data_IF_732226825387
#
_entry.id   IF_732226825387
#
_cell.length_a   1.000
_cell.length_b   1.000
_cell.length_c   1.000
_cell.angle_alpha   90.00
_cell.angle_beta   90.00
_cell.angle_gamma   90.00
#
_symmetry.space_group_name_H-M   'P 1'
#
loop_
_entity.id
_entity.type
_entity.pdbx_description
1 polymer ?
#
# COMPACT_ATOMS: atom_id res chain seq x y z
N UNK A 1 65.05 -21.74 -45.26
CA UNK A 1 64.20 -22.67 -44.89
C UNK A 1 63.29 -21.88 -43.39
N UNK A 2 63.63 -20.94 -42.67
CA UNK A 2 63.41 -19.99 -41.66
C UNK A 2 62.08 -19.19 -41.93
N UNK A 3 61.93 -18.58 -42.82
CA UNK A 3 60.98 -17.60 -43.24
C UNK A 3 59.54 -18.00 -43.23
N UNK A 4 59.50 -19.30 -43.67
CA UNK A 4 58.06 -20.21 -44.36
C UNK A 4 57.56 -20.98 -42.78
N UNK A 5 57.71 -20.94 -42.10
CA UNK A 5 57.67 -21.50 -40.34
C UNK A 5 56.67 -20.49 -39.83
N UNK A 6 57.53 -19.04 -39.85
CA UNK A 6 56.93 -18.18 -38.94
C UNK A 6 55.71 -17.61 -39.52
N UNK A 7 55.30 -17.66 -40.83
CA UNK A 7 53.86 -17.01 -41.80
C UNK A 7 52.88 -18.54 -41.16
N UNK A 8 53.40 -19.59 -40.91
CA UNK A 8 52.66 -20.47 -40.85
C UNK A 8 51.85 -20.51 -39.04
N UNK A 9 52.88 -20.00 -38.18
CA UNK A 9 52.75 -20.01 -36.76
C UNK A 9 52.16 -18.94 -36.47
N UNK A 10 51.94 -17.54 -37.00
CA UNK A 10 51.32 -15.94 -37.36
C UNK A 10 49.76 -16.84 -38.04
N UNK A 11 49.64 -17.68 -38.69
CA UNK A 11 48.37 -17.67 -39.63
C UNK A 11 47.67 -18.55 -38.36
N UNK A 12 48.02 -19.91 -38.15
CA UNK A 12 47.34 -20.53 -36.79
C UNK A 12 47.35 -19.59 -35.13
N UNK A 13 47.67 -18.36 -35.16
CA UNK A 13 47.75 -17.57 -33.82
C UNK A 13 46.09 -16.63 -34.32
N UNK A 14 46.22 -16.04 -35.51
CA UNK A 14 45.35 -15.44 -36.00
C UNK A 14 43.60 -16.34 -36.23
N UNK A 15 43.22 -17.48 -36.29
CA UNK A 15 42.79 -18.50 -36.01
C UNK A 15 42.21 -18.63 -35.05
N UNK A 16 42.81 -18.43 -33.74
CA UNK A 16 42.47 -18.88 -32.51
C UNK A 16 41.98 -17.57 -32.50
N UNK A 17 41.71 -16.52 -32.94
CA UNK A 17 40.52 -15.23 -32.46
C UNK A 17 39.38 -15.39 -32.96
N UNK A 18 39.18 -16.13 -33.36
CA UNK A 18 37.40 -16.11 -34.77
C UNK A 18 36.50 -17.13 -33.68
N UNK A 19 37.17 -17.64 -32.68
CA UNK A 19 36.02 -18.28 -31.76
C UNK A 19 34.91 -18.09 -30.66
N UNK A 20 34.72 -16.50 -30.68
CA UNK A 20 33.72 -16.40 -30.01
C UNK A 20 32.10 -16.54 -30.84
N UNK A 21 32.19 -17.66 -30.88
CA UNK A 21 30.46 -18.20 -31.50
C UNK A 21 29.44 -17.60 -30.38
N UNK A 22 29.57 -15.96 -30.92
CA UNK A 22 28.10 -15.19 -30.37
C UNK A 22 27.14 -16.52 -30.08
N UNK A 23 26.74 -17.07 -29.00
CA UNK A 23 25.53 -17.78 -29.23
C UNK A 23 24.11 -16.86 -29.20
N UNK A 24 24.16 -16.16 -30.24
CA UNK A 24 22.51 -15.54 -30.59
C UNK A 24 21.45 -16.41 -31.12
N UNK A 25 21.40 -17.62 -29.97
CA UNK A 25 20.03 -18.12 -29.91
C UNK A 25 19.37 -16.99 -28.90
N UNK A 26 18.19 -16.36 -29.29
CA UNK A 26 17.00 -15.87 -28.44
C UNK A 26 16.51 -16.74 -27.92
N UNK A 27 17.04 -16.92 -26.45
CA UNK A 27 16.55 -17.43 -25.64
C UNK A 27 15.84 -16.76 -24.75
N UNK A 28 14.41 -16.83 -25.44
CA UNK A 28 13.37 -16.03 -24.36
C UNK A 28 13.88 -16.02 -22.99
N UNK A 29 14.09 -14.40 -22.61
CA UNK A 29 13.86 -14.41 -21.41
C UNK A 29 12.67 -14.54 -20.76
N UNK A 30 12.47 -15.50 -19.39
CA UNK A 30 11.24 -15.72 -18.96
C UNK A 30 11.55 -15.24 -17.59
N UNK A 31 10.54 -14.23 -17.42
CA UNK A 31 10.55 -13.53 -16.14
C UNK A 31 9.62 -13.71 -15.51
N UNK A 32 10.16 -13.97 -14.05
CA UNK A 32 9.00 -14.38 -12.78
C UNK A 32 8.09 -13.28 -12.70
N UNK A 33 6.63 -13.36 -13.02
CA UNK A 33 5.76 -12.63 -12.88
C UNK A 33 4.95 -13.20 -12.05
N UNK A 34 4.01 -12.59 -11.02
CA UNK A 34 2.19 -12.62 -10.35
C UNK A 34 1.85 -11.79 -11.77
N UNK A 35 0.87 -12.61 -12.18
CA UNK A 35 -0.19 -11.97 -13.50
C UNK A 35 -1.81 -11.87 -12.71
N UNK A 36 -1.98 -12.62 -12.15
CA UNK A 36 -3.06 -12.47 -11.18
C UNK A 36 -3.17 -13.10 -9.50
N UNK A 37 -3.60 -12.26 -8.99
CA UNK A 37 -3.74 -12.33 -7.50
C UNK A 37 -5.19 -12.51 -6.90
N UNK A 38 -5.62 -13.12 -6.03
CA UNK A 38 -6.61 -12.56 -5.38
C UNK A 38 -7.11 -13.36 -3.92
N UNK A 39 -7.20 -12.63 -3.21
CA UNK A 39 -7.91 -13.13 -1.69
C UNK A 39 -8.87 -12.94 -1.13
N UNK A 40 -9.32 -13.94 -0.03
CA UNK A 40 -10.68 -13.63 0.19
C UNK A 40 -11.27 -12.04 0.83
N UNK A 41 -12.19 -11.69 0.48
CA UNK A 41 -12.68 -10.12 0.54
C UNK A 41 -12.16 -9.10 -0.17
N UNK A 42 -11.62 -9.40 -0.51
CA UNK A 42 -11.02 -8.40 -1.78
C UNK A 42 -11.75 -7.48 -2.44
N UNK A 43 -11.26 -5.88 -2.51
CA UNK A 43 -12.28 -4.93 -3.00
C UNK A 43 -11.17 -4.58 -3.88
N UNK A 44 -9.98 -4.34 -4.38
CA UNK A 44 -9.31 -4.33 -5.26
C UNK A 44 -7.62 -5.11 -5.11
N UNK A 45 -7.34 -5.09 -5.86
CA UNK A 45 -5.50 -5.47 -6.64
C UNK A 45 -4.98 -4.62 -7.42
N UNK A 46 -3.92 -4.24 -7.41
CA UNK A 46 -3.06 -3.92 -8.25
C UNK A 46 -1.46 -4.32 -8.69
N UNK A 47 -1.65 -4.76 -9.40
CA UNK A 47 -0.33 -5.63 -9.59
C UNK A 47 1.14 -4.69 -10.38
N UNK A 48 2.28 -4.46 -9.60
CA UNK A 48 3.32 -3.48 -10.31
C UNK A 48 4.56 -4.18 -10.83
N UNK A 49 4.79 -5.02 -11.67
CA UNK A 49 5.53 -5.65 -12.70
C UNK A 49 6.83 -4.81 -12.48
N UNK A 50 6.89 -3.95 -12.58
CA UNK A 50 8.34 -2.84 -12.56
C UNK A 50 9.17 -3.23 -11.10
N UNK A 51 8.23 -2.79 -9.82
CA UNK A 51 8.60 -3.33 -8.71
C UNK A 51 8.10 -4.42 -8.38
N UNK A 52 8.21 -5.27 -8.92
CA UNK A 52 7.83 -6.72 -8.25
C UNK A 52 6.80 -6.44 -6.89
N UNK A 53 5.46 -5.82 -6.88
CA UNK A 53 4.78 -5.87 -5.89
C UNK A 53 3.44 -5.99 -6.28
N UNK A 54 2.78 -6.50 -5.79
CA UNK A 54 1.10 -6.70 -5.58
C UNK A 54 0.59 -5.66 -4.30
N UNK A 55 -0.27 -4.57 -4.75
CA UNK A 55 -1.19 -4.57 -3.27
C UNK A 55 -2.24 -4.88 -3.37
N UNK A 56 -3.22 -5.43 -2.61
CA UNK A 56 -4.78 -5.56 -2.34
C UNK A 56 -4.92 -5.06 -0.75
N UNK A 57 -6.53 -4.47 -1.45
CA UNK A 57 -7.39 -4.15 -0.34
C UNK A 57 -8.13 -4.94 0.01
N UNK A 58 -9.01 -5.25 0.88
CA UNK A 58 -9.52 -5.90 1.50
C UNK A 58 -10.57 -4.99 2.17
N UNK A 59 -11.95 -6.01 2.67
CA UNK A 59 -12.57 -5.15 3.42
C UNK A 59 -12.54 -5.19 4.58
N UNK A 60 -13.06 -3.88 5.10
CA UNK A 60 -12.65 -3.36 6.86
C UNK A 60 -12.53 -4.21 7.61
N UNK A 61 -13.84 -5.19 7.24
CA UNK A 61 -13.91 -6.36 8.31
C UNK A 61 -13.24 -7.52 8.54
N UNK A 62 -12.34 -7.67 7.07
CA UNK A 62 -11.40 -8.91 7.51
C UNK A 62 -10.46 -9.06 8.44
N UNK A 63 -10.07 -10.33 8.97
CA UNK A 63 -8.93 -10.30 9.73
C UNK A 63 -7.54 -10.89 8.63
N UNK A 64 -6.25 -10.16 8.88
CA UNK A 64 -5.62 -10.22 8.23
C UNK A 64 -4.40 -11.24 8.40
N UNK A 65 -4.58 -11.47 9.89
CA UNK A 65 -4.10 -12.92 10.48
C UNK A 65 -4.30 -14.10 9.69
N UNK A 66 -5.43 -13.98 9.05
CA UNK A 66 -6.19 -15.92 8.46
C UNK A 66 -6.52 -15.26 7.59
N UNK A 67 -6.03 -14.86 6.27
CA UNK A 67 -6.27 -14.81 4.78
C UNK A 67 -6.23 -15.57 4.47
N UNK A 68 -7.27 -16.14 3.17
CA UNK A 68 -7.14 -17.39 2.09
C UNK A 68 -6.81 -16.41 1.12
N UNK A 69 -5.63 -17.20 0.51
CA UNK A 69 -5.49 -17.06 -0.72
C UNK A 69 -5.98 -17.45 -2.28
N UNK A 70 -7.23 -16.97 -2.77
CA UNK A 70 -8.21 -17.71 -3.20
C UNK A 70 -7.94 -17.79 -5.21
N UNK A 71 -6.38 -17.08 -5.18
CA UNK A 71 -6.12 -17.45 -6.66
C UNK A 71 -4.46 -16.72 -6.71
N UNK A 72 -3.92 -17.32 -7.31
CA UNK A 72 -2.30 -16.99 -7.43
C UNK A 72 -1.65 -17.84 -8.77
N UNK A 73 -2.17 -16.45 -9.60
CA UNK A 73 -1.55 -17.29 -11.28
C UNK A 73 0.23 -16.45 -11.29
N UNK A 74 0.98 -17.20 -11.57
CA UNK A 74 2.37 -16.83 -11.93
C UNK A 74 2.89 -17.33 -13.30
N UNK A 75 3.79 -16.93 -13.80
CA UNK A 75 4.76 -17.25 -15.24
C UNK A 75 4.49 -19.04 -15.07
N UNK A 76 4.23 -19.30 -16.20
CA UNK A 76 4.45 -20.92 -16.67
C UNK A 76 5.64 -21.49 -16.21
N UNK A 77 5.44 -22.70 -15.72
CA UNK A 77 6.19 -23.39 -15.10
C UNK A 77 7.06 -22.84 -13.53
N UNK A 78 6.96 -21.86 -13.29
CA UNK A 78 7.56 -21.45 -12.41
C UNK A 78 7.27 -21.96 -10.61
N UNK A 79 7.46 -22.51 -9.96
CA UNK A 79 7.93 -22.75 -8.92
C UNK A 79 7.43 -21.28 -7.69
N UNK A 80 6.54 -21.86 -6.44
CA UNK A 80 6.19 -21.34 -5.55
C UNK A 80 6.36 -21.32 -4.42
N UNK A 81 7.35 -20.00 -3.95
CA UNK A 81 8.00 -20.34 -2.87
C UNK A 81 7.80 -19.01 -1.45
N UNK A 82 6.58 -19.34 -0.46
CA UNK A 82 5.57 -17.97 0.19
C UNK A 82 6.74 -18.19 1.12
N UNK A 83 6.85 -16.57 1.89
CA UNK A 83 7.37 -16.55 3.17
C UNK A 83 6.95 -17.64 4.19
N UNK A 84 7.72 -18.70 4.98
CA UNK A 84 7.31 -19.65 5.96
C UNK A 84 6.61 -18.97 7.03
N UNK A 85 7.27 -18.01 7.37
CA UNK A 85 6.87 -17.54 8.50
C UNK A 85 5.54 -16.91 8.56
N UNK A 86 5.26 -16.21 7.38
CA UNK A 86 3.57 -15.50 7.12
C UNK A 86 2.54 -16.59 6.69
N UNK A 87 2.89 -17.86 6.44
CA UNK A 87 1.89 -19.21 6.23
C UNK A 87 1.44 -19.96 7.44
N UNK A 88 0.22 -19.84 7.14
CA UNK A 88 -0.14 -20.76 8.72
C UNK A 88 0.38 -22.51 8.64
N UNK A 89 0.48 -22.90 7.64
CA UNK A 89 0.91 -23.92 6.81
C UNK A 89 1.69 -24.40 5.79
N UNK A 90 3.01 -23.81 5.69
CA UNK A 90 3.51 -23.61 5.07
C UNK A 90 3.95 -25.28 3.77
N UNK A 91 3.42 -26.32 5.07
CA UNK A 91 3.94 -27.76 4.20
C UNK A 91 2.67 -28.47 3.69
N UNK A 92 1.64 -27.93 3.34
CA UNK A 92 0.28 -27.55 2.61
C UNK A 92 0.23 -26.40 1.90
N UNK A 93 1.08 -25.91 1.80
CA UNK A 93 0.95 -24.51 0.73
C UNK A 93 0.96 -24.79 -0.44
N UNK A 94 0.55 -24.77 -1.97
CA UNK A 94 1.04 -25.27 -3.08
C UNK A 94 2.18 -24.45 -3.52
N UNK A 95 3.54 -25.33 -4.19
CA UNK A 95 4.56 -25.30 -4.65
C UNK A 95 4.54 -24.41 -6.23
N UNK A 96 2.77 -24.11 -6.63
CA UNK A 96 3.09 -24.11 -7.94
C UNK A 96 1.77 -22.96 -7.97
N UNK A 97 1.58 -21.86 -8.52
CA UNK A 97 0.34 -20.97 -9.05
C UNK A 97 -0.66 -21.62 -9.07
N UNK A 98 -1.92 -21.44 -8.68
CA UNK A 98 -3.37 -21.67 -9.16
C UNK A 98 -4.09 -20.70 -9.69
N UNK A 99 -5.48 -21.38 -10.32
CA UNK A 99 -6.42 -20.22 -10.68
C UNK A 99 -7.82 -20.28 -9.89
N UNK A 100 -8.03 -21.22 -8.50
CA UNK A 100 -8.80 -21.11 -8.11
C UNK A 100 -8.27 -22.31 -6.46
N UNK A 101 -8.41 -21.27 -5.50
CA UNK A 101 -7.75 -22.61 -3.95
C UNK A 101 -8.84 -23.63 -4.07
N UNK A 102 -10.42 -23.39 -4.10
CA UNK A 102 -11.31 -24.38 -4.16
C UNK A 102 -11.05 -25.71 -5.12
N UNK A 103 -10.18 -25.65 -6.44
CA UNK A 103 -9.17 -26.80 -7.31
C UNK A 103 -8.42 -27.27 -6.56
N UNK A 104 -7.76 -26.87 -5.77
CA UNK A 104 -6.51 -27.49 -5.05
C UNK A 104 -7.28 -29.03 -4.55
N UNK A 105 -5.73 -29.85 -4.34
CA UNK A 105 -6.06 -31.31 -3.71
C UNK A 105 -6.50 -31.11 -2.32
N UNK A 106 -7.28 -31.72 -1.75
CA UNK A 106 -8.14 -32.14 -0.62
C UNK A 106 -6.54 -31.90 1.05
N UNK A 107 -6.27 -31.08 1.31
CA UNK A 107 -5.41 -30.59 2.52
C UNK A 107 -4.51 -29.94 1.85
N UNK A 108 -4.67 -29.03 0.86
CA UNK A 108 -3.34 -27.70 0.74
C UNK A 108 -4.32 -27.23 1.64
N UNK A 109 -3.52 -25.55 2.53
CA UNK A 109 -4.09 -24.68 2.98
C UNK A 109 -3.10 -23.28 2.23
N UNK A 110 -3.74 -22.60 1.96
CA UNK A 110 -3.53 -21.01 1.26
C UNK A 110 -3.71 -19.80 1.96
N UNK A 111 -4.23 -20.21 3.45
CA UNK A 111 -4.26 -19.15 4.39
C UNK A 111 -2.82 -18.67 5.01
N UNK A 112 -2.37 -17.48 5.17
CA UNK A 112 -1.60 -16.60 5.42
C UNK A 112 -1.70 -15.38 6.39
N UNK A 113 -0.98 -14.90 7.20
CA UNK A 113 -1.27 -13.76 7.90
C UNK A 113 -0.07 -12.53 6.96
N UNK A 114 -0.84 -11.43 6.74
CA UNK A 114 -0.66 -10.70 5.69
C UNK A 114 -0.99 -8.97 6.89
N UNK A 115 -0.49 -9.11 7.90
CA UNK A 115 -0.19 -8.17 9.22
C UNK A 115 0.91 -7.53 8.56
N UNK A 116 1.98 -7.78 7.72
CA UNK A 116 3.15 -7.46 7.38
C UNK A 116 3.11 -8.02 6.32
N UNK A 117 4.48 -6.81 5.08
CA UNK A 117 4.29 -7.32 3.98
C UNK A 117 4.64 -9.22 3.53
N UNK A 118 4.54 -9.41 2.81
CA UNK A 118 4.77 -10.74 2.71
C UNK A 118 5.81 -11.26 1.29
N UNK A 119 6.41 -11.98 1.36
CA UNK A 119 7.61 -11.97 0.21
C UNK A 119 6.93 -13.62 -0.30
N UNK A 120 7.11 -13.34 -1.72
CA UNK A 120 6.80 -14.73 -2.83
C UNK A 120 8.16 -14.58 -3.57
N UNK A 121 8.03 -15.89 -3.75
CA UNK A 121 9.67 -15.70 -4.31
C UNK A 121 9.69 -17.45 -5.47
N UNK A 122 9.19 -16.70 -6.81
CA UNK A 122 9.16 -17.62 -7.78
C UNK A 122 10.14 -18.03 -8.64
N UNK A 123 10.53 -19.13 -8.40
CA UNK A 123 11.70 -19.88 -9.17
C UNK A 123 11.81 -20.43 -10.16
N UNK A 124 12.33 -20.60 -11.83
CA UNK A 124 12.74 -21.64 -12.40
C UNK A 124 14.08 -21.94 -12.89
N UNK A 125 14.78 -20.44 -14.05
CA UNK A 125 16.20 -21.03 -14.05
C UNK A 125 16.56 -19.66 -13.41
N UNK A 126 15.98 -18.84 -12.79
CA UNK A 126 16.73 -17.81 -11.58
C UNK A 126 15.21 -17.28 -10.44
N UNK A 127 15.72 -16.75 -9.60
CA UNK A 127 14.96 -16.78 -8.75
C UNK A 127 13.98 -14.91 -8.96
N UNK A 128 13.16 -15.00 -8.65
CA UNK A 128 12.27 -13.21 -8.74
C UNK A 128 11.46 -13.11 -7.39
N UNK A 129 11.88 -12.18 -6.14
CA UNK A 129 11.05 -11.93 -5.33
C UNK A 129 10.07 -10.76 -5.42
N UNK A 130 9.00 -11.71 -5.03
CA UNK A 130 7.70 -10.36 -5.06
C UNK A 130 7.53 -10.28 -3.80
N UNK A 131 6.83 -9.08 -3.75
CA UNK A 131 6.01 -8.45 -2.19
C UNK A 131 4.64 -7.97 -2.49
N UNK A 132 4.40 -8.81 -1.30
CA UNK A 132 2.82 -8.90 -1.67
C UNK A 132 2.11 -8.08 -0.29
N UNK A 133 1.55 -6.74 -0.42
CA UNK A 133 1.05 -5.98 0.78
C UNK A 133 -0.34 -5.80 0.44
N UNK A 134 -1.20 -6.40 1.77
CA UNK A 134 -2.82 -6.03 1.73
C UNK A 134 -2.56 -5.17 3.32
N UNK A 135 -4.16 -4.71 2.97
CA UNK A 135 -4.65 -3.41 3.69
C UNK A 135 -6.16 -3.36 3.63
N UNK A 136 -6.60 -2.90 4.83
CA UNK A 136 -8.07 -2.77 5.06
C UNK A 136 -8.76 -1.54 4.25
N UNK A 137 -9.63 -1.54 3.65
CA UNK A 137 -10.28 -0.40 3.02
C UNK A 137 -11.44 0.46 3.67
N UNK A 138 -10.42 0.74 4.75
CA UNK A 138 -11.35 1.63 5.87
C UNK A 138 -11.73 3.05 5.73
N UNK A 139 -13.56 3.24 5.75
CA UNK A 139 -13.64 4.46 5.44
C UNK A 139 -13.71 5.38 6.28
N UNK A 140 -13.42 5.95 6.58
CA UNK A 140 -13.48 7.04 8.21
C UNK A 140 -14.08 8.22 8.15
N UNK A 141 -15.25 8.03 8.73
CA UNK A 141 -16.32 8.84 8.91
C UNK A 141 -16.01 9.72 10.33
N UNK A 142 -16.23 10.93 10.24
CA UNK A 142 -16.79 11.97 11.59
C UNK A 142 -17.60 12.87 10.85
N UNK A 143 -18.48 13.45 11.74
CA UNK A 143 -19.65 14.06 11.49
C UNK A 143 -19.97 14.72 12.74
N UNK A 144 -19.71 16.28 12.99
CA UNK A 144 -20.48 16.99 14.21
C UNK A 144 -21.58 17.84 13.93
N UNK A 145 -22.42 17.91 14.62
CA UNK A 145 -23.19 19.17 14.54
C UNK A 145 -22.76 20.67 14.56
N UNK A 146 -23.21 21.14 13.59
CA UNK A 146 -22.75 22.37 13.61
C UNK A 146 -21.63 22.55 12.39
N UNK A 147 -20.87 21.42 11.85
CA UNK A 147 -19.44 21.28 11.55
C UNK A 147 -19.46 22.09 10.06
N UNK A 148 -18.44 22.80 10.02
CA UNK A 148 -18.23 23.32 8.88
C UNK A 148 -17.10 22.93 8.06
N UNK A 149 -17.16 22.35 7.18
CA UNK A 149 -16.47 21.88 6.09
C UNK A 149 -16.03 20.45 6.37
N UNK A 150 -15.23 19.75 5.79
CA UNK A 150 -14.68 18.40 5.91
C UNK A 150 -13.90 18.27 7.05
N UNK A 151 -13.97 17.30 7.61
CA UNK A 151 -12.73 17.40 8.67
C UNK A 151 -11.42 16.72 7.75
N UNK A 152 -10.29 17.22 9.12
CA UNK A 152 -9.05 16.85 8.37
C UNK A 152 -8.59 15.59 9.24
N UNK A 153 -8.20 14.57 8.48
CA UNK A 153 -8.26 13.24 9.42
C UNK A 153 -6.91 12.74 8.64
N UNK A 154 -5.70 12.59 9.75
CA UNK A 154 -4.69 12.24 9.49
C UNK A 154 -4.26 10.72 9.99
N UNK A 155 -3.99 10.18 8.75
CA UNK A 155 -3.59 8.38 9.15
C UNK A 155 -2.38 8.22 9.66
N UNK A 156 -1.40 8.87 9.58
CA UNK A 156 -0.20 8.59 10.40
C UNK A 156 -0.25 9.14 11.58
N UNK A 157 -0.31 10.57 12.08
CA UNK A 157 -0.41 10.75 13.18
C UNK A 157 -1.63 10.34 14.11
N UNK A 158 -2.82 9.87 13.44
CA UNK A 158 -3.90 9.60 14.45
C UNK A 158 -4.39 10.94 14.86
N UNK A 159 -4.43 11.93 13.96
CA UNK A 159 -5.17 13.12 14.17
C UNK A 159 -6.14 13.25 13.40
N UNK A 160 -7.71 13.84 14.49
CA UNK A 160 -8.59 14.31 13.26
C UNK A 160 -8.76 16.15 14.16
N UNK A 161 -8.57 17.16 13.04
CA UNK A 161 -9.15 18.37 13.43
C UNK A 161 -10.70 18.58 12.52
N UNK A 162 -11.62 18.84 13.48
CA UNK A 162 -12.88 19.69 13.02
C UNK A 162 -12.96 20.75 13.26
N UNK A 163 -13.74 21.82 12.34
CA UNK A 163 -14.10 22.75 12.32
C UNK A 163 -15.89 23.02 12.40
N UNK A 164 -16.21 23.54 13.49
CA UNK A 164 -17.58 24.25 13.97
C UNK A 164 -17.76 25.69 14.19
N UNK A 165 -19.25 25.61 13.62
CA UNK A 165 -19.43 28.01 13.70
C UNK A 165 -19.25 28.18 14.50
N UNK A 166 -19.00 29.26 14.94
CA UNK A 166 -18.95 29.77 16.22
C UNK A 166 -20.35 30.26 16.77
N UNK A 167 -20.65 30.58 15.55
CA UNK A 167 -22.49 31.06 16.01
C UNK A 167 -23.34 30.36 16.17
N UNK A 168 -23.18 29.39 15.64
CA UNK A 168 -24.03 28.44 15.90
C UNK A 168 -23.62 27.64 17.25
N UNK A 169 -22.12 27.23 17.49
CA UNK A 169 -21.75 26.57 18.38
C UNK A 169 -20.91 27.45 19.14
N UNK A 170 -21.61 28.51 20.01
CA UNK A 170 -20.24 29.50 21.21
C UNK A 170 -19.76 28.03 21.96
N UNK A 171 -19.91 27.35 22.06
CA UNK A 171 -19.14 26.90 22.99
C UNK A 171 -19.01 25.29 22.98
N UNK A 172 -17.42 24.78 23.14
CA UNK A 172 -16.90 23.49 22.94
C UNK A 172 -17.12 22.80 24.03
N UNK A 173 -18.31 23.06 24.75
CA UNK A 173 -17.96 21.95 26.39
C UNK A 173 -19.51 21.47 25.90
N UNK A 174 -20.11 21.58 25.04
CA UNK A 174 -21.49 21.19 24.58
C UNK A 174 -21.21 20.57 22.78
N UNK A 175 -20.35 20.09 22.68
CA UNK A 175 -20.04 19.07 21.10
C UNK A 175 -21.18 18.09 21.12
N UNK A 176 -22.11 18.11 20.44
CA UNK A 176 -23.01 16.58 19.68
C UNK A 176 -22.32 15.85 18.39
N UNK A 177 -21.31 14.38 18.68
CA UNK A 177 -20.86 14.08 17.79
C UNK A 177 -22.28 13.29 17.11
N UNK A 178 -22.26 13.29 15.64
CA UNK A 178 -23.02 12.36 14.86
C UNK A 178 -22.79 11.14 14.54
N UNK A 179 -21.43 11.16 13.99
CA UNK A 179 -20.84 10.44 13.38
C UNK A 179 -19.87 10.41 13.53
N UNK A 180 -19.50 9.10 14.47
CA UNK A 180 -17.54 9.14 14.10
C UNK A 180 -16.97 7.50 13.98
N UNK A 181 -16.49 7.35 12.92
CA UNK A 181 -16.16 5.88 12.33
C UNK A 181 -14.19 6.02 11.80
N UNK A 182 -13.36 5.86 12.72
CA UNK A 182 -11.96 5.90 12.75
C UNK A 182 -11.37 4.86 12.34
N UNK A 183 -12.18 3.88 12.30
CA UNK A 183 -11.08 2.60 12.13
C UNK A 183 -12.12 1.33 11.65
N UNK A 184 -11.95 0.11 11.12
CA UNK A 184 -12.93 -0.53 10.94
C UNK A 184 -14.35 -0.76 11.22
N UNK A 185 -15.09 -0.76 9.90
CA UNK A 185 -16.82 -1.32 10.50
C UNK A 185 -17.36 -1.77 11.92
N UNK A 186 -16.89 -2.72 12.38
CA UNK A 186 -16.52 -3.84 13.93
C UNK A 186 -16.23 -3.28 14.55
N UNK A 187 -14.83 -2.13 14.52
CA UNK A 187 -14.25 -1.85 15.88
C UNK A 187 -15.34 -0.84 16.66
N UNK A 188 -14.66 -1.46 18.18
CA UNK A 188 -15.43 -0.59 18.73
C UNK A 188 -14.63 0.88 19.51
N UNK A 189 -15.12 2.06 19.95
CA UNK A 189 -14.40 2.71 19.84
C UNK A 189 -14.80 2.87 21.33
N UNK A 190 -13.80 4.21 21.98
CA UNK A 190 -13.68 3.76 23.70
C UNK A 190 -12.93 5.28 24.02
N UNK A 191 -13.38 6.30 24.45
CA UNK A 191 -15.05 6.29 25.64
C UNK A 191 -16.00 6.15 24.13
N UNK A 192 -17.19 5.95 24.63
CA UNK A 192 -18.30 6.15 23.89
C UNK A 192 -18.75 7.75 23.64
N UNK A 193 -18.45 7.58 22.10
CA UNK A 193 -17.99 8.94 21.82
C UNK A 193 -19.50 10.46 21.83
N UNK A 194 -20.73 9.30 22.34
CA UNK A 194 -21.61 10.13 22.40
C UNK A 194 -21.92 10.90 23.85
N UNK A 195 -20.96 10.14 25.00
CA UNK A 195 -20.90 10.72 26.44
C UNK A 195 -19.73 11.57 26.17
N UNK A 196 -19.01 11.69 25.20
CA UNK A 196 -17.73 12.37 24.92
C UNK A 196 -18.53 14.15 24.85
N UNK A 197 -18.78 14.94 25.58
CA UNK A 197 -19.35 16.27 24.57
C UNK A 197 -18.37 17.19 25.27
N UNK A 198 -17.58 17.60 26.23
CA UNK A 198 -16.68 18.98 26.19
C UNK A 198 -14.98 18.82 25.02
N UNK A 199 -15.33 19.69 24.80
CA UNK A 199 -13.93 19.51 23.60
C UNK A 199 -13.07 20.81 23.46
N UNK A 200 -12.73 21.30 24.79
CA UNK A 200 -12.16 22.76 25.28
C UNK A 200 -10.39 22.34 25.19
N UNK A 201 -10.47 21.04 25.12
CA UNK A 201 -8.92 20.12 24.81
C UNK A 201 -9.31 19.46 23.68
N UNK A 202 -8.49 18.72 22.88
CA UNK A 202 -8.07 17.24 22.37
C UNK A 202 -8.79 16.22 23.25
N UNK A 203 -9.36 15.16 22.78
CA UNK A 203 -10.18 14.21 23.43
C UNK A 203 -9.56 13.08 22.80
N UNK A 204 -8.69 12.24 23.51
CA UNK A 204 -8.65 10.44 22.73
C UNK A 204 -9.65 9.65 22.78
N UNK A 205 -9.07 8.78 21.92
CA UNK A 205 -10.11 7.35 21.42
C UNK A 205 -9.43 6.71 21.36
N UNK A 206 -9.94 5.36 21.81
CA UNK A 206 -9.04 3.83 21.21
C UNK A 206 -10.26 3.60 20.70
N UNK A 207 -9.41 2.73 19.46
CA UNK A 207 -10.62 1.85 18.21
C UNK A 207 -9.67 0.92 18.14
N UNK A 208 -10.58 0.13 18.50
CA UNK A 208 -10.37 -1.44 18.68
C UNK A 208 -11.32 -2.13 18.00
N UNK A 209 -9.99 -3.27 17.32
CA UNK A 209 -10.29 -4.41 16.38
C UNK A 209 -9.17 -5.23 15.63
N UNK A 210 -9.94 -6.43 15.53
CA UNK A 210 -8.88 -7.63 15.68
C UNK A 210 -8.02 -7.84 16.97
N UNK A 211 -8.25 -7.54 17.81
CA UNK A 211 -7.08 -7.68 18.92
C UNK A 211 -6.16 -6.55 18.90
N UNK A 212 -5.99 -5.28 18.52
CA UNK A 212 -5.25 -4.15 18.13
C UNK A 212 -6.11 -2.83 18.69
N UNK A 213 -5.39 -2.02 19.04
CA UNK A 213 -5.94 -0.66 19.36
C UNK A 213 -5.30 0.26 18.72
N UNK A 214 -5.96 1.19 18.21
CA UNK A 214 -5.32 2.72 17.88
C UNK A 214 -5.61 3.88 18.64
N UNK A 215 -4.81 4.93 18.87
CA UNK A 215 -5.01 5.85 20.04
C UNK A 215 -5.11 7.06 18.94
N UNK A 216 -6.66 7.43 18.54
CA UNK A 216 -6.62 8.47 17.70
C UNK A 216 -7.24 9.66 18.89
N UNK A 217 -6.57 11.03 18.21
CA UNK A 217 -6.85 12.20 18.67
C UNK A 217 -8.07 13.09 18.69
N UNK A 218 -9.24 13.16 18.24
CA UNK A 218 -10.28 14.10 18.23
C UNK A 218 -10.23 16.12 18.86
N UNK A 219 -9.73 16.76 17.70
CA UNK A 219 -9.40 18.58 18.49
C UNK A 219 -10.66 19.00 17.39
N UNK A 220 -11.67 19.64 17.97
CA UNK A 220 -12.93 20.36 17.81
C UNK A 220 -12.06 21.87 18.21
N UNK A 221 -12.25 22.79 16.70
CA UNK A 221 -11.71 23.92 16.80
C UNK A 221 -13.22 25.21 16.06
N UNK A 222 -12.69 26.24 16.53
CA UNK A 222 -13.42 27.19 15.51
C UNK A 222 -12.33 28.09 14.10
N UNK A 223 -13.03 28.17 12.94
CA UNK A 223 -12.29 27.96 12.06
C UNK A 223 -11.34 29.48 11.92
N UNK A 224 -10.14 29.63 11.81
CA UNK A 224 -9.73 31.01 12.25
C UNK A 224 -9.74 32.18 10.83
N UNK A 225 -10.92 32.78 11.93
CA UNK A 225 -11.58 33.87 10.18
C UNK A 225 -10.50 34.84 10.06
N UNK A 226 -9.03 34.37 10.74
CA UNK A 226 -8.51 36.14 10.16
C UNK A 226 -6.79 35.08 9.17
N UNK A 227 -7.16 33.83 9.05
CA UNK A 227 -5.86 33.65 8.36
C UNK A 227 -6.03 33.68 6.79
N UNK A 228 -6.31 34.94 6.36
CA UNK A 228 -6.11 34.93 4.78
C UNK A 228 -4.62 34.40 4.62
N UNK A 229 -5.03 33.90 3.34
CA UNK A 229 -3.76 33.73 2.85
C UNK A 229 -3.47 34.79 1.53
N UNK A 230 -2.41 36.05 1.85
CA UNK A 230 -2.27 37.38 0.60
C UNK A 230 -1.75 36.83 -0.37
N UNK A 231 -0.35 36.18 0.13
CA UNK A 231 0.66 36.10 -1.04
C UNK A 231 1.33 34.62 -0.87
N UNK A 232 0.92 34.04 -2.11
CA UNK A 232 1.87 32.82 -2.49
C UNK A 232 3.19 33.15 -3.05
N UNK A 233 4.31 32.57 -2.57
CA UNK A 233 5.64 32.49 -3.34
C UNK A 233 6.12 31.23 -3.43
N UNK A 234 6.34 31.05 -4.59
CA UNK A 234 7.22 29.47 -4.89
C UNK A 234 8.66 29.55 -5.95
N UNK A 235 9.51 28.78 -5.43
CA UNK A 235 10.95 28.60 -6.15
C UNK A 235 10.39 27.41 -7.37
N UNK A 236 10.52 28.02 -8.60
CA UNK A 236 10.93 26.92 -9.90
C UNK A 236 12.31 26.22 -10.16
N UNK A 237 12.35 25.52 -10.91
CA UNK A 237 14.02 25.43 -11.59
C UNK A 237 14.49 26.53 -12.01
N UNK A 238 13.50 27.61 -12.61
CA UNK A 238 14.06 28.40 -13.48
C UNK A 238 14.10 29.74 -12.87
N UNK A 239 13.12 30.15 -12.01
CA UNK A 239 12.75 31.49 -11.66
C UNK A 239 12.17 31.28 -10.14
N UNK A 240 12.36 32.17 -9.49
CA UNK A 240 11.39 32.88 -7.97
C UNK A 240 9.90 33.85 -8.72
N UNK A 241 9.08 33.10 -8.16
CA UNK A 241 7.42 33.27 -8.97
C UNK A 241 6.78 33.75 -7.33
N UNK A 242 6.14 34.91 -7.52
CA UNK A 242 5.35 35.12 -6.52
C UNK A 242 4.08 35.49 -7.01
N UNK A 243 3.04 35.96 -6.79
CA UNK A 243 1.66 36.24 -6.76
C UNK A 243 1.17 36.54 -5.18
N UNK A 244 -0.36 37.82 -5.21
CA UNK A 244 -1.15 38.04 -4.42
C UNK A 244 -2.46 37.05 -4.69
N UNK A 245 -2.85 37.06 -3.53
CA UNK A 245 -4.16 36.49 -3.19
C UNK A 245 -5.69 37.35 -3.12
N UNK A 246 -6.25 37.57 -4.74
CA UNK A 246 -7.09 38.76 -3.86
C UNK A 246 -8.55 37.70 -4.25
N UNK A 247 -9.76 37.76 -3.66
CA UNK A 247 -10.73 37.06 -3.78
C UNK A 247 -10.67 35.66 -4.02
N UNK A 248 -9.76 35.01 -3.82
CA UNK A 248 -9.99 33.61 -3.48
C UNK A 248 -8.96 32.76 -4.96
N UNK A 249 -8.59 34.01 -5.26
CA UNK A 249 -7.67 33.84 -6.92
C UNK A 249 -6.21 34.23 -6.76
N UNK A 250 -5.47 33.29 -7.50
CA UNK A 250 -4.03 33.92 -6.98
C UNK A 250 -3.78 34.46 -8.65
N UNK A 251 -3.14 35.76 -8.55
CA UNK A 251 -2.51 36.48 -9.53
C UNK A 251 -1.00 36.24 -9.37
N UNK A 252 -0.62 36.09 -10.76
CA UNK A 252 1.00 35.86 -10.34
C UNK A 252 2.14 36.90 -10.89
N UNK A 253 2.74 37.93 -10.42
CA UNK A 253 3.14 39.08 -11.02
C UNK A 253 5.14 38.55 -11.58
#
# INVERSE_FOLDING_TARGET
MKRKSIFLTFGLLVLSWIGCVENDLPYPTIVGQITEMEVAGMTSCRILGASNTVEIKVADTIDLRDLRVEKLVVTEGMKVYPDSAACLDIAHFPDTGFVSADSLPAGMDTRMNFLNPVKFRLSLYQDYDWTVNVSRDIVRKIKIKNQVGSALIDDYTKNVIVYVDSTEQPSLRNIEIEELQLGSSIAQTTPDPSKVVDFTRPRVFYVTAFDETEEWTLSVQYPNANVQLTQLSAWTRRAYVSGSISKGEVEAE
#
